data_IF_179332721907
#
_entry.id   IF_179332721907
#
_cell.length_a   1.000
_cell.length_b   1.000
_cell.length_c   1.000
_cell.angle_alpha   90.00
_cell.angle_beta   90.00
_cell.angle_gamma   90.00
#
_symmetry.space_group_name_H-M   'P 1'
#
loop_
_entity.id
_entity.type
_entity.pdbx_description
1 polymer ?
#
# COMPACT_ATOMS: atom_id res chain seq x y z
N UNK A 1 34.85 -4.58 -48.68
CA UNK A 1 33.75 -5.35 -48.64
C UNK A 1 33.82 -6.78 -48.19
N UNK A 2 32.36 -7.55 -47.76
CA UNK A 2 32.38 -7.96 -46.80
C UNK A 2 31.75 -7.65 -45.55
N UNK A 3 30.85 -6.89 -45.18
CA UNK A 3 29.12 -7.50 -45.68
C UNK A 3 28.47 -8.25 -44.02
N UNK A 4 28.20 -7.77 -43.30
CA UNK A 4 27.59 -7.83 -41.86
C UNK A 4 25.98 -9.09 -43.09
N UNK A 5 26.47 -10.20 -42.04
CA UNK A 5 25.16 -11.07 -42.49
C UNK A 5 24.90 -12.03 -41.51
N UNK A 6 25.09 -11.72 -40.22
CA UNK A 6 24.57 -12.26 -38.79
C UNK A 6 23.17 -11.72 -38.09
N UNK A 7 23.10 -10.60 -38.84
CA UNK A 7 21.87 -10.02 -38.13
C UNK A 7 20.50 -10.51 -38.74
N UNK A 8 20.15 -10.92 -39.83
CA UNK A 8 19.33 -11.50 -40.59
C UNK A 8 18.36 -12.59 -40.16
N UNK A 9 19.31 -13.43 -39.48
CA UNK A 9 18.91 -15.47 -39.51
C UNK A 9 18.34 -15.04 -37.80
N UNK A 10 18.50 -14.14 -36.60
CA UNK A 10 18.15 -14.75 -35.90
C UNK A 10 16.95 -14.19 -35.53
N UNK A 11 16.13 -13.46 -36.16
CA UNK A 11 14.64 -12.91 -36.55
C UNK A 11 13.71 -13.33 -37.32
N UNK A 12 13.75 -14.66 -37.53
CA UNK A 12 12.79 -15.57 -38.18
C UNK A 12 13.23 -17.37 -37.58
N UNK A 13 12.47 -16.59 -36.41
CA UNK A 13 12.58 -18.26 -35.59
C UNK A 13 11.58 -18.23 -34.13
N UNK A 14 11.04 -16.82 -34.40
CA UNK A 14 10.30 -16.56 -32.54
C UNK A 14 8.38 -16.32 -33.58
N UNK A 15 8.11 -16.83 -34.60
CA UNK A 15 6.93 -16.32 -34.72
C UNK A 15 6.63 -18.17 -35.33
N UNK A 16 6.03 -18.90 -34.04
CA UNK A 16 4.78 -19.91 -34.14
C UNK A 16 4.41 -19.98 -33.05
N UNK A 17 2.85 -19.31 -33.14
CA UNK A 17 1.94 -19.82 -32.95
C UNK A 17 1.67 -19.78 -30.89
N UNK A 18 1.11 -18.77 -30.81
CA UNK A 18 0.19 -18.61 -29.69
C UNK A 18 -1.06 -18.94 -29.44
N UNK A 19 -1.43 -20.49 -30.05
CA UNK A 19 -2.76 -21.24 -30.19
C UNK A 19 -3.40 -20.82 -28.05
N UNK A 20 -4.72 -19.79 -28.14
CA UNK A 20 -5.49 -20.07 -27.11
C UNK A 20 -6.24 -21.77 -26.76
N UNK A 21 -5.81 -22.25 -26.04
CA UNK A 21 -6.56 -23.37 -26.06
C UNK A 21 -8.26 -23.18 -24.96
N UNK A 22 -9.37 -23.21 -25.46
CA UNK A 22 -10.43 -23.12 -25.06
C UNK A 22 -10.70 -24.49 -23.98
N UNK A 23 -11.35 -23.94 -22.81
CA UNK A 23 -12.48 -25.26 -22.13
C UNK A 23 -11.73 -26.30 -21.52
N UNK A 24 -11.31 -26.32 -20.45
CA UNK A 24 -11.31 -27.78 -19.31
C UNK A 24 -12.01 -26.97 -18.02
N UNK A 25 -13.53 -27.76 -17.79
CA UNK A 25 -14.47 -27.61 -17.27
C UNK A 25 -13.62 -28.08 -15.70
N UNK A 26 -13.84 -27.82 -14.57
CA UNK A 26 -13.95 -28.02 -13.23
C UNK A 26 -14.74 -29.42 -12.65
N UNK A 27 -13.52 -30.17 -12.82
CA UNK A 27 -14.18 -31.29 -12.01
C UNK A 27 -14.27 -31.30 -10.55
N UNK A 28 -15.60 -31.88 -9.77
CA UNK A 28 -15.93 -31.97 -8.33
C UNK A 28 -15.15 -32.75 -7.68
N UNK A 29 -14.35 -32.71 -6.43
CA UNK A 29 -13.92 -33.53 -5.54
C UNK A 29 -15.08 -34.49 -5.07
N UNK A 30 -14.74 -35.80 -4.52
CA UNK A 30 -15.69 -37.14 -4.18
C UNK A 30 -15.82 -36.66 -2.67
N UNK A 31 -17.05 -36.86 -2.31
CA UNK A 31 -17.53 -36.86 -0.67
C UNK A 31 -17.13 -38.22 0.25
N UNK A 32 -16.69 -37.75 1.49
CA UNK A 32 -16.62 -39.08 1.90
C UNK A 32 -16.78 -38.91 2.96
N UNK A 33 -18.18 -39.61 3.11
CA UNK A 33 -18.84 -39.61 4.77
C UNK A 33 -18.83 -41.24 5.17
N UNK A 34 -19.30 -41.06 6.75
CA UNK A 34 -19.17 -41.86 7.98
C UNK A 34 -17.91 -42.09 8.50
N UNK A 35 -17.97 -42.17 9.75
CA UNK A 35 -18.95 -42.39 11.21
C UNK A 35 -19.50 -41.34 12.14
N UNK A 36 -20.84 -41.23 12.28
CA UNK A 36 -21.53 -41.87 13.14
C UNK A 36 -21.31 -42.02 14.83
N UNK A 37 -21.63 -40.87 15.68
CA UNK A 37 -22.47 -41.22 16.98
C UNK A 37 -22.90 -39.70 17.30
N UNK A 38 -23.86 -39.32 17.71
CA UNK A 38 -25.05 -39.15 18.90
C UNK A 38 -25.39 -38.91 19.72
N UNK A 39 -26.25 -37.66 19.86
CA UNK A 39 -26.99 -37.61 20.90
C UNK A 39 -27.24 -35.86 20.29
N UNK A 40 -28.64 -34.79 20.85
CA UNK A 40 -30.01 -35.38 21.28
C UNK A 40 -30.90 -34.25 21.65
N UNK A 41 -31.83 -34.07 20.92
CA UNK A 41 -33.02 -33.01 21.64
C UNK A 41 -33.44 -31.72 20.74
N UNK A 42 -34.22 -31.85 19.90
CA UNK A 42 -35.97 -32.23 19.91
C UNK A 42 -36.24 -30.48 20.45
N UNK A 43 -35.99 -29.51 19.22
CA UNK A 43 -38.06 -29.46 19.15
C UNK A 43 -38.42 -28.11 18.98
N UNK A 44 -39.12 -27.18 18.39
CA UNK A 44 -40.36 -27.34 17.32
C UNK A 44 -40.68 -26.40 16.47
N UNK A 45 -41.37 -26.68 15.36
CA UNK A 45 -42.01 -25.57 14.52
C UNK A 45 -43.45 -25.83 15.09
N UNK A 46 -43.93 -24.32 15.30
CA UNK A 46 -45.35 -24.71 15.44
C UNK A 46 -46.14 -23.31 14.25
N UNK A 47 -46.77 -23.85 13.17
CA UNK A 47 -47.74 -23.36 12.48
C UNK A 47 -49.07 -23.10 13.05
N UNK A 48 -50.21 -22.11 12.28
CA UNK A 48 -51.49 -21.93 12.81
C UNK A 48 -51.72 -21.08 13.92
N UNK A 49 -52.23 -19.69 14.17
CA UNK A 49 -53.77 -19.41 13.82
C UNK A 49 -53.79 -18.03 12.82
N UNK A 50 -55.12 -18.24 11.95
CA UNK A 50 -55.63 -16.85 11.23
C UNK A 50 -56.52 -16.07 12.01
N UNK A 51 -56.24 -14.76 12.17
CA UNK A 51 -57.11 -13.72 12.88
C UNK A 51 -57.04 -12.50 11.82
N UNK A 52 -58.36 -12.48 10.96
CA UNK A 52 -58.59 -11.41 9.98
C UNK A 52 -59.68 -10.46 10.50
N UNK A 53 -58.71 -9.15 10.30
CA UNK A 53 -59.42 -7.71 10.81
C UNK A 53 -59.05 -6.66 10.04
N UNK A 54 -59.13 -6.05 8.47
CA UNK A 54 -59.00 -5.20 8.39
C UNK A 54 -59.90 -4.51 8.29
N UNK A 55 -60.31 -2.83 8.47
CA UNK A 55 -60.83 -2.04 8.08
C UNK A 55 -60.11 -0.95 7.41
N UNK A 56 -59.95 -0.52 6.29
CA UNK A 56 -59.30 0.37 5.19
C UNK A 56 -59.79 1.78 6.34
N UNK A 57 -58.96 2.67 6.32
CA UNK A 57 -58.63 4.29 6.25
C UNK A 57 -57.35 4.33 5.91
N UNK A 58 -58.21 4.90 4.25
CA UNK A 58 -57.65 6.42 3.77
C UNK A 58 -56.29 6.50 3.47
N UNK A 59 -55.13 6.64 2.76
CA UNK A 59 -54.65 7.42 1.61
C UNK A 59 -54.70 8.58 2.46
N UNK A 60 -53.20 8.43 3.31
CA UNK A 60 -52.55 10.17 3.57
C UNK A 60 -51.20 10.27 2.67
N UNK A 61 -51.93 11.09 1.45
CA UNK A 61 -50.94 11.90 0.54
C UNK A 61 -49.51 11.37 0.35
N UNK A 62 -49.63 10.96 -0.95
CA UNK A 62 -48.56 11.58 -1.77
C UNK A 62 -48.73 13.09 -1.36
N UNK A 63 -48.24 13.58 -0.55
CA UNK A 63 -47.70 15.41 -0.31
C UNK A 63 -46.65 15.41 -1.62
N UNK A 64 -47.49 15.90 -2.39
CA UNK A 64 -47.00 16.83 -3.62
C UNK A 64 -46.18 18.15 -2.67
N UNK A 65 -44.83 17.46 -3.08
CA UNK A 65 -43.50 18.21 -2.31
C UNK A 65 -43.52 19.82 -3.12
N UNK A 66 -44.30 20.11 -2.55
CA UNK A 66 -44.41 21.84 -2.76
C UNK A 66 -43.12 22.64 -2.90
N UNK A 67 -42.84 23.06 -4.15
CA UNK A 67 -41.93 23.51 -4.37
C UNK A 67 -40.96 24.56 -3.99
N UNK A 68 -40.67 24.60 -3.05
CA UNK A 68 -39.81 25.24 -2.09
C UNK A 68 -38.84 24.02 -1.08
N UNK A 69 -38.85 22.88 -1.01
CA UNK A 69 -37.83 22.19 -0.07
C UNK A 69 -36.93 21.58 -1.39
N UNK A 70 -36.95 22.08 -2.25
CA UNK A 70 -35.89 21.28 -3.38
C UNK A 70 -34.76 21.84 -3.25
N UNK A 71 -34.66 23.81 -3.11
CA UNK A 71 -33.75 24.94 -3.51
C UNK A 71 -32.55 24.37 -2.00
N UNK A 72 -33.24 24.33 -1.23
CA UNK A 72 -32.72 24.11 0.63
C UNK A 72 -32.15 22.79 0.58
N UNK A 73 -32.99 21.91 -0.04
CA UNK A 73 -31.96 20.42 -0.02
C UNK A 73 -30.52 20.55 -1.01
N UNK A 74 -30.63 21.34 -2.11
CA UNK A 74 -29.87 21.33 -2.89
C UNK A 74 -28.54 21.98 -2.78
N UNK A 75 -28.74 23.31 -1.76
CA UNK A 75 -28.15 24.45 -1.40
C UNK A 75 -27.26 23.68 -0.18
N UNK A 76 -28.12 22.91 0.77
CA UNK A 76 -27.29 21.76 2.10
C UNK A 76 -26.18 20.92 1.73
N UNK A 77 -26.70 20.19 0.66
CA UNK A 77 -26.09 19.33 0.01
C UNK A 77 -24.72 19.42 -0.78
N UNK A 78 -24.64 20.90 -1.60
CA UNK A 78 -23.55 21.29 -2.03
C UNK A 78 -22.38 22.16 -1.26
N UNK A 79 -23.44 22.35 -0.34
CA UNK A 79 -22.32 22.95 1.18
C UNK A 79 -21.77 21.79 1.94
N UNK A 80 -22.48 20.80 2.08
CA UNK A 80 -21.35 19.84 2.42
C UNK A 80 -20.79 19.16 1.49
N UNK A 81 -20.82 18.83 0.12
CA UNK A 81 -19.59 18.56 -0.61
C UNK A 81 -18.46 19.42 -0.66
N UNK A 82 -19.14 20.53 -0.63
CA UNK A 82 -17.51 21.95 -0.70
C UNK A 82 -16.50 21.64 0.35
N UNK A 83 -17.51 21.09 1.60
CA UNK A 83 -16.80 21.22 2.81
C UNK A 83 -16.01 19.76 2.51
N UNK A 84 -16.23 19.15 2.42
CA UNK A 84 -15.74 17.80 2.24
C UNK A 84 -14.67 17.70 1.26
N UNK A 85 -14.82 18.15 -0.19
CA UNK A 85 -13.68 18.25 -0.69
C UNK A 85 -12.43 19.11 -0.21
N UNK A 86 -12.76 20.69 0.40
CA UNK A 86 -11.71 21.63 1.17
C UNK A 86 -10.77 20.31 2.21
N UNK A 87 -11.92 19.78 2.87
CA UNK A 87 -10.80 18.65 3.84
C UNK A 87 -10.22 17.77 3.52
N UNK A 88 -10.48 17.12 2.26
CA UNK A 88 -10.07 15.91 1.54
C UNK A 88 -8.93 16.64 0.31
N UNK A 89 -8.99 18.16 0.04
CA UNK A 89 -7.82 18.60 -1.02
C UNK A 89 -6.39 17.78 -0.81
N UNK A 90 -6.50 17.53 0.37
CA UNK A 90 -4.53 17.33 1.19
C UNK A 90 -4.54 15.92 0.54
N UNK A 91 -5.24 15.09 -0.14
CA UNK A 91 -4.90 14.14 -1.07
C UNK A 91 -4.26 13.96 -1.95
N UNK A 92 -4.99 14.77 -2.89
CA UNK A 92 -3.94 14.95 -4.23
C UNK A 92 -2.56 15.71 -3.81
N UNK A 93 -1.96 16.08 -2.34
CA UNK A 93 -0.79 16.35 -2.64
C UNK A 93 0.37 14.49 -2.05
N UNK A 94 0.25 13.72 -2.19
CA UNK A 94 0.35 12.54 -2.66
C UNK A 94 1.58 12.66 -3.05
N UNK A 95 2.63 12.12 -2.36
CA UNK A 95 3.71 11.93 -3.58
C UNK A 95 3.67 10.26 -3.40
N UNK A 96 3.33 9.50 -4.62
CA UNK A 96 3.40 8.27 -4.43
C UNK A 96 4.79 7.43 -4.59
N UNK A 97 6.31 8.13 -5.29
CA UNK A 97 7.39 7.36 -5.37
C UNK A 97 7.51 7.31 -3.72
N UNK A 98 7.63 8.76 -2.85
CA UNK A 98 7.53 8.22 -1.58
C UNK A 98 7.19 7.31 -0.48
N UNK A 99 5.37 7.03 -0.93
CA UNK A 99 4.52 6.12 0.26
C UNK A 99 4.67 4.63 -0.52
N UNK A 100 5.23 4.61 -1.69
CA UNK A 100 5.58 3.39 -2.75
C UNK A 100 6.61 2.37 -2.12
N UNK A 101 7.52 3.13 -1.88
CA UNK A 101 9.20 2.83 -1.34
C UNK A 101 9.52 1.80 -2.21
N UNK A 102 9.38 2.35 -3.80
CA UNK A 102 9.68 1.01 -4.58
C UNK A 102 10.87 0.72 -5.04
N UNK A 103 12.37 1.59 -4.70
CA UNK A 103 13.69 1.32 -4.06
C UNK A 103 13.53 0.20 -2.89
N UNK A 104 12.81 -0.31 -1.89
CA UNK A 104 13.32 -0.80 -0.79
C UNK A 104 14.00 -2.22 -1.11
N UNK A 105 15.32 -1.95 -0.28
CA UNK A 105 16.08 -3.30 -0.74
C UNK A 105 15.37 -4.69 0.05
N UNK A 106 15.83 -5.26 -1.18
CA UNK A 106 14.91 -6.80 -0.73
C UNK A 106 16.09 -7.41 0.70
N UNK A 107 15.17 -8.44 0.74
CA UNK A 107 15.65 -9.36 2.10
C UNK A 107 17.30 -10.07 1.24
N UNK A 108 16.66 -10.58 -0.13
CA UNK A 108 17.69 -10.93 -0.59
C UNK A 108 19.23 -10.55 -0.40
N UNK A 109 19.21 -9.07 -1.24
CA UNK A 109 20.27 -8.27 -1.23
C UNK A 109 20.83 -7.90 0.53
N UNK A 110 20.23 -8.03 1.78
CA UNK A 110 20.31 -7.48 2.12
C UNK A 110 21.26 -8.53 3.59
N UNK A 111 21.05 -10.14 3.20
CA UNK A 111 21.25 -10.93 3.37
C UNK A 111 22.61 -11.96 2.96
N UNK A 112 22.28 -11.45 1.50
CA UNK A 112 23.96 -11.62 0.90
C UNK A 112 25.05 -10.94 0.83
N UNK A 113 24.37 -9.15 1.55
CA UNK A 113 25.53 -8.55 2.28
C UNK A 113 25.88 -8.94 3.35
N UNK A 114 24.88 -9.27 4.47
CA UNK A 114 25.78 -9.93 5.82
C UNK A 114 26.32 -11.16 5.55
N UNK A 115 26.06 -11.86 4.63
CA UNK A 115 26.72 -13.21 4.10
C UNK A 115 28.32 -12.85 4.12
N UNK A 116 29.00 -11.93 2.70
CA UNK A 116 30.05 -11.14 2.31
C UNK A 116 30.72 -10.67 3.29
N UNK A 117 29.82 -10.03 4.64
CA UNK A 117 30.79 -9.52 5.43
C UNK A 117 30.94 -11.14 7.02
N UNK A 118 30.02 -11.39 6.57
CA UNK A 118 30.52 -12.34 8.11
C UNK A 118 31.63 -13.53 7.61
N UNK A 119 31.71 -13.61 5.77
CA UNK A 119 32.75 -14.51 5.82
C UNK A 119 33.89 -13.19 5.23
N UNK A 120 34.04 -12.12 5.51
CA UNK A 120 35.32 -11.12 5.52
C UNK A 120 35.43 -11.15 7.16
N UNK A 121 34.57 -11.02 7.77
CA UNK A 121 35.14 -11.23 9.35
C UNK A 121 36.24 -12.69 9.90
N UNK A 122 35.08 -13.83 8.87
CA UNK A 122 35.29 -14.89 9.41
C UNK A 122 37.49 -15.13 8.99
N UNK A 123 37.27 -14.55 7.71
CA UNK A 123 38.96 -14.88 7.50
C UNK A 123 39.64 -13.74 7.94
N UNK A 124 39.35 -12.84 8.39
CA UNK A 124 40.08 -11.97 9.39
C UNK A 124 40.55 -12.59 10.97
N UNK A 125 39.53 -12.95 11.21
CA UNK A 125 39.62 -13.98 12.33
C UNK A 125 40.84 -14.75 12.19
N UNK A 126 40.42 -15.84 11.48
CA UNK A 126 41.25 -16.97 10.84
C UNK A 126 43.07 -16.65 10.66
N UNK A 127 43.08 -15.47 10.34
CA UNK A 127 44.55 -14.64 9.78
C UNK A 127 45.00 -13.88 11.17
N UNK A 128 44.19 -13.81 11.87
CA UNK A 128 44.48 -12.99 13.23
C UNK A 128 45.06 -14.38 14.21
N UNK A 129 44.09 -15.45 14.02
CA UNK A 129 44.67 -16.56 14.87
C UNK A 129 45.87 -17.27 14.22
N UNK A 130 46.29 -17.40 13.06
CA UNK A 130 47.44 -18.01 12.54
C UNK A 130 48.15 -16.58 13.11
N UNK A 131 48.23 -15.66 12.97
CA UNK A 131 49.62 -14.56 13.09
C UNK A 131 50.00 -14.64 14.46
N UNK A 132 49.15 -14.21 15.41
CA UNK A 132 49.21 -14.56 16.68
C UNK A 132 49.55 -16.26 17.11
N UNK A 133 49.02 -17.24 16.92
CA UNK A 133 49.77 -18.38 16.98
C UNK A 133 51.21 -18.70 16.30
N UNK A 134 51.47 -17.95 15.30
CA UNK A 134 52.79 -17.52 14.78
C UNK A 134 54.04 -16.40 15.51
N UNK A 135 53.22 -15.21 16.70
CA UNK A 135 53.98 -15.08 17.83
C UNK A 135 54.30 -16.03 18.85
N UNK A 136 53.55 -16.75 19.31
CA UNK A 136 53.96 -17.66 20.56
C UNK A 136 54.95 -19.06 19.96
N UNK A 137 55.36 -19.09 18.86
CA UNK A 137 56.86 -19.92 18.51
C UNK A 137 55.94 -21.17 17.88
N UNK A 138 54.81 -21.53 18.35
CA UNK A 138 53.83 -22.56 17.73
C UNK A 138 54.24 -22.92 16.18
N UNK A 139 53.79 -21.92 15.19
CA UNK A 139 53.72 -22.00 13.79
C UNK A 139 54.94 -21.59 13.26
N UNK A 140 56.15 -22.12 12.38
CA UNK A 140 57.28 -22.00 11.55
C UNK A 140 56.78 -20.57 10.71
N UNK A 141 57.97 -19.77 10.90
CA UNK A 141 58.17 -18.42 10.67
C UNK A 141 57.54 -18.02 9.22
N UNK A 142 57.74 -18.49 8.31
CA UNK A 142 56.92 -18.16 6.71
C UNK A 142 55.36 -18.65 7.32
N UNK A 143 55.18 -18.86 7.34
CA UNK A 143 53.42 -19.44 8.00
C UNK A 143 53.15 -18.26 8.72
N UNK A 144 53.63 -17.51 9.45
CA UNK A 144 53.15 -16.40 10.48
C UNK A 144 53.35 -15.19 9.69
N UNK A 145 54.66 -14.74 8.80
CA UNK A 145 54.64 -14.17 7.56
C UNK A 145 53.72 -14.09 6.71
N UNK A 146 53.20 -14.81 6.03
CA UNK A 146 52.09 -15.56 5.28
C UNK A 146 50.74 -15.19 6.17
N UNK A 147 50.65 -15.46 6.84
CA UNK A 147 49.58 -15.47 7.85
C UNK A 147 49.06 -14.11 8.01
N UNK A 148 50.50 -13.10 8.26
CA UNK A 148 50.23 -11.65 8.72
C UNK A 148 49.75 -10.71 7.03
N UNK A 149 50.69 -11.09 6.20
CA UNK A 149 50.52 -10.43 4.76
C UNK A 149 48.98 -10.49 4.47
N UNK A 150 48.48 -11.77 4.55
CA UNK A 150 46.88 -12.24 4.14
C UNK A 150 45.99 -11.24 5.53
N UNK A 151 46.37 -11.00 6.69
CA UNK A 151 45.98 -10.35 7.58
C UNK A 151 45.68 -8.83 6.88
N UNK A 152 46.49 -8.52 6.16
CA UNK A 152 46.80 -6.97 6.15
C UNK A 152 46.11 -6.82 5.03
N UNK A 153 45.97 -7.51 3.82
CA UNK A 153 45.25 -8.03 2.29
C UNK A 153 43.72 -8.09 2.84
N UNK A 154 43.41 -8.53 3.72
CA UNK A 154 41.69 -8.61 4.30
C UNK A 154 41.59 -7.07 5.21
N UNK A 155 42.64 -7.24 5.69
CA UNK A 155 42.20 -5.58 6.58
C UNK A 155 41.84 -4.12 5.39
N UNK A 156 42.58 -4.42 4.14
CA UNK A 156 42.60 -3.19 3.24
C UNK A 156 41.02 -3.41 2.55
N UNK A 157 40.82 -4.83 2.28
CA UNK A 157 39.28 -4.68 1.54
C UNK A 157 38.43 -4.76 2.69
N UNK A 158 38.79 -4.77 3.93
CA UNK A 158 37.38 -4.02 4.71
C UNK A 158 36.92 -2.38 4.84
N UNK A 159 37.76 -1.52 4.53
CA UNK A 159 38.18 -0.33 4.05
C UNK A 159 37.02 -0.18 2.96
N UNK A 160 36.09 0.44 2.86
CA UNK A 160 34.53 0.73 2.21
C UNK A 160 35.42 1.64 0.67
N UNK A 161 36.61 2.67 0.93
CA UNK A 161 37.31 3.18 -0.07
C UNK A 161 37.79 1.93 -1.31
N UNK A 162 38.68 1.19 -0.78
CA UNK A 162 39.39 0.16 -1.59
C UNK A 162 38.39 -0.88 -1.93
N UNK A 163 36.77 -0.91 -1.19
CA UNK A 163 35.88 -2.12 -1.42
C UNK A 163 35.25 -1.78 -2.71
N UNK A 164 34.95 -0.19 -2.79
CA UNK A 164 34.08 0.30 -3.74
C UNK A 164 35.14 0.42 -5.62
N UNK A 165 35.97 0.40 -5.43
CA UNK A 165 37.05 0.27 -6.40
C UNK A 165 36.75 -1.17 -7.02
N UNK A 166 36.45 -1.82 -6.11
CA UNK A 166 36.74 -3.39 -6.40
C UNK A 166 35.02 -4.14 -6.47
N UNK A 167 34.26 -3.77 -6.57
CA UNK A 167 32.70 -4.13 -5.77
C UNK A 167 31.94 -3.18 -5.47
N UNK A 168 31.36 -3.03 -6.35
CA UNK A 168 29.70 -2.24 -6.61
C UNK A 168 28.99 -2.62 -5.73
N UNK A 169 29.24 -3.55 -4.94
CA UNK A 169 27.61 -4.34 -3.86
C UNK A 169 28.05 -3.27 -2.90
N UNK A 170 26.64 -2.55 -2.55
CA UNK A 170 26.50 -1.83 -1.30
C UNK A 170 26.60 -2.75 0.02
N UNK A 171 27.08 -1.73 0.68
CA UNK A 171 27.42 -2.29 2.24
C UNK A 171 26.48 -2.94 3.11
N UNK A 172 26.12 -3.65 3.83
CA UNK A 172 24.90 -3.83 4.75
C UNK A 172 24.74 -2.56 5.56
N UNK A 173 25.81 -2.09 6.07
CA UNK A 173 25.34 -0.83 6.78
C UNK A 173 24.39 0.17 5.89
N UNK A 174 24.85 0.47 4.88
CA UNK A 174 24.03 1.19 3.53
C UNK A 174 22.66 0.70 3.48
N UNK A 175 22.81 -0.79 3.07
CA UNK A 175 21.31 -1.09 2.93
C UNK A 175 20.18 -0.61 3.87
N UNK A 176 20.73 -0.83 5.65
CA UNK A 176 19.92 -0.60 7.03
C UNK A 176 19.57 0.68 6.91
N UNK A 177 20.69 1.79 6.58
CA UNK A 177 20.50 3.45 6.40
C UNK A 177 19.58 3.43 5.35
N UNK A 178 19.37 2.86 4.41
CA UNK A 178 18.59 3.22 3.63
C UNK A 178 17.16 3.26 3.57
N UNK A 179 17.06 1.60 4.45
CA UNK A 179 15.57 1.21 4.67
C UNK A 179 15.03 2.32 5.83
N UNK A 180 16.05 2.59 7.00
CA UNK A 180 15.81 3.92 7.97
C UNK A 180 15.00 5.03 7.47
N UNK A 181 15.66 5.55 5.99
CA UNK A 181 15.84 6.75 5.91
C UNK A 181 14.72 6.81 5.02
N UNK A 182 14.15 5.94 3.91
CA UNK A 182 12.90 5.86 3.54
C UNK A 182 11.48 5.36 4.11
N UNK A 183 11.73 4.89 5.48
CA UNK A 183 10.65 4.53 6.26
C UNK A 183 10.68 6.08 7.09
N UNK A 184 11.91 6.64 7.47
CA UNK A 184 11.54 8.23 8.39
C UNK A 184 11.17 9.12 7.25
N UNK A 185 11.35 9.22 5.90
CA UNK A 185 10.57 9.77 4.88
C UNK A 185 9.17 9.63 4.29
N UNK A 186 8.75 8.41 4.87
CA UNK A 186 7.42 8.31 4.54
C UNK A 186 6.72 8.43 5.36
N UNK A 187 7.12 8.18 6.59
CA UNK A 187 6.25 8.55 7.84
C UNK A 187 6.41 10.09 8.34
N UNK A 188 7.09 11.08 7.69
CA UNK A 188 7.36 12.49 7.58
C UNK A 188 6.23 13.19 6.85
N UNK A 189 6.70 12.34 5.42
CA UNK A 189 5.44 12.88 4.52
C UNK A 189 3.59 12.23 5.19
N UNK A 190 3.77 11.32 5.58
CA UNK A 190 2.39 10.65 6.05
C UNK A 190 1.80 11.57 7.29
N UNK A 191 2.77 12.32 8.07
CA UNK A 191 2.36 13.61 9.22
C UNK A 191 2.53 14.52 8.62
N UNK A 192 3.30 14.74 7.58
CA UNK A 192 2.65 16.21 7.08
C UNK A 192 1.28 16.08 6.27
N UNK A 193 0.51 15.23 5.52
CA UNK A 193 -0.29 15.06 4.58
C UNK A 193 -1.84 14.66 5.73
N UNK A 194 -1.72 13.71 7.13
CA UNK A 194 -2.64 14.22 7.89
C UNK A 194 -2.39 15.59 8.75
N UNK A 195 -1.54 16.06 9.26
CA UNK A 195 -1.90 17.54 9.26
C UNK A 195 -1.96 17.52 10.93
N UNK A 196 -3.11 18.18 11.49
CA UNK A 196 -3.41 18.39 12.95
C UNK A 196 -4.88 17.65 12.64
N UNK A 197 -5.68 17.12 12.16
CA UNK A 197 -7.18 16.76 12.02
C UNK A 197 -7.47 15.39 11.56
N UNK A 198 -5.94 14.84 11.05
CA UNK A 198 -6.69 13.53 10.49
C UNK A 198 -7.12 13.07 8.98
N UNK A 199 -6.12 13.62 8.38
CA UNK A 199 -6.49 13.26 7.09
C UNK A 199 -7.63 12.15 6.53
N UNK A 200 -7.05 10.79 6.56
CA UNK A 200 -8.03 9.77 6.39
C UNK A 200 -8.90 9.66 6.82
N UNK A 201 -9.34 10.14 8.79
CA UNK A 201 -10.33 10.33 9.23
C UNK A 201 -11.78 11.30 8.31
N UNK A 202 -10.78 12.49 8.02
CA UNK A 202 -11.96 13.49 7.30
C UNK A 202 -12.44 12.53 5.67
N UNK A 203 -11.26 11.96 5.23
CA UNK A 203 -11.61 11.30 4.04
C UNK A 203 -12.82 10.39 3.99
N UNK A 204 -13.10 9.43 5.58
CA UNK A 204 -14.18 8.52 5.44
C UNK A 204 -15.05 9.01 5.26
N UNK A 205 -15.52 10.31 5.22
CA UNK A 205 -16.69 11.07 4.97
C UNK A 205 -17.43 10.70 2.82
N UNK A 206 -16.19 10.54 2.65
CA UNK A 206 -16.33 10.74 1.02
C UNK A 206 -16.71 8.79 0.63
N UNK A 207 -16.82 7.98 1.56
CA UNK A 207 -17.57 6.35 1.42
C UNK A 207 -18.58 6.41 0.79
N UNK A 208 -19.73 7.50 0.94
CA UNK A 208 -20.65 6.97 -0.58
C UNK A 208 -20.39 7.47 -1.91
N UNK A 209 -19.14 8.35 -2.33
CA UNK A 209 -18.49 8.03 -3.47
C UNK A 209 -17.74 6.94 -3.83
N UNK A 210 -17.03 6.50 -3.07
CA UNK A 210 -16.17 5.19 -3.14
C UNK A 210 -16.64 3.85 -1.85
N UNK A 211 -17.24 2.93 -2.28
CA UNK A 211 -17.30 2.08 -0.70
C UNK A 211 -16.06 1.44 -0.29
N UNK A 212 -15.33 1.31 -1.31
CA UNK A 212 -13.97 0.78 -0.99
C UNK A 212 -13.59 1.40 0.36
N UNK A 213 -13.70 2.83 0.90
CA UNK A 213 -13.03 3.29 1.85
C UNK A 213 -13.92 2.68 3.55
N UNK A 214 -14.54 1.85 3.49
CA UNK A 214 -15.80 1.76 4.66
C UNK A 214 -15.14 0.33 4.98
N UNK A 215 -13.86 -0.40 3.90
CA UNK A 215 -13.51 -2.06 4.02
C UNK A 215 -12.87 -1.54 5.14
N UNK A 216 -13.40 -2.91 6.10
CA UNK A 216 -12.84 -3.46 7.44
C UNK A 216 -10.91 -3.18 7.32
N UNK A 217 -10.30 -3.81 6.28
CA UNK A 217 -8.82 -3.46 6.24
C UNK A 217 -8.30 -2.45 7.07
N UNK A 218 -9.12 -1.04 6.59
CA UNK A 218 -9.27 0.24 6.57
C UNK A 218 -9.05 1.09 8.23
N UNK A 219 -10.13 0.04 8.70
CA UNK A 219 -10.54 0.58 10.18
C UNK A 219 -9.56 1.15 10.97
N UNK A 220 -8.36 -0.11 11.12
CA UNK A 220 -7.17 0.35 11.99
C UNK A 220 -6.90 1.58 11.90
N UNK A 221 -6.51 1.84 10.05
CA UNK A 221 -5.76 2.98 9.88
C UNK A 221 -6.69 4.52 10.57
N UNK A 222 -8.17 4.04 10.61
CA UNK A 222 -8.79 5.06 10.64
C UNK A 222 -9.68 5.57 12.06
N UNK A 223 -8.99 4.64 12.60
CA UNK A 223 -8.93 4.79 14.52
C UNK A 223 -7.94 5.44 14.76
N UNK A 224 -6.74 4.84 14.23
CA UNK A 224 -5.31 5.49 14.53
C UNK A 224 -5.05 6.88 13.65
N UNK A 225 -5.82 7.47 12.71
CA UNK A 225 -6.04 8.98 12.13
C UNK A 225 -6.85 9.68 12.72
N UNK A 226 -7.70 8.94 13.56
CA UNK A 226 -8.86 9.97 14.67
C UNK A 226 -8.24 10.42 15.60
N UNK A 227 -7.03 8.93 16.12
CA UNK A 227 -6.42 9.90 17.57
C UNK A 227 -5.24 10.20 16.71
N UNK A 228 -5.09 10.72 16.18
CA UNK A 228 -3.65 11.45 15.62
C UNK A 228 -2.42 11.12 16.03
N UNK A 229 -2.19 9.67 16.06
CA UNK A 229 -1.05 8.44 16.24
C UNK A 229 -0.56 7.93 14.74
N UNK A 230 -1.31 8.16 13.73
CA UNK A 230 -1.47 7.38 12.76
C UNK A 230 0.38 7.53 12.12
N UNK A 231 0.91 8.81 12.04
CA UNK A 231 2.37 8.55 11.31
C UNK A 231 3.08 7.65 12.57
N UNK A 232 3.05 7.85 13.44
CA UNK A 232 3.87 7.11 14.82
C UNK A 232 3.60 5.30 14.57
N UNK A 233 2.40 4.55 14.26
CA UNK A 233 2.19 3.25 13.95
C UNK A 233 2.50 3.35 12.68
N UNK A 234 3.08 3.98 11.95
CA UNK A 234 3.43 3.59 10.16
C UNK A 234 4.92 2.94 10.42
N UNK A 235 5.22 1.85 11.49
CA UNK A 235 6.45 1.37 11.78
C UNK A 235 6.91 0.62 10.65
N UNK A 236 5.97 -0.31 10.44
CA UNK A 236 6.38 -1.13 9.23
C UNK A 236 6.26 -0.56 7.73
N UNK A 237 6.40 -1.42 6.21
CA UNK A 237 6.72 -1.45 5.38
C UNK A 237 4.73 -1.48 4.73
N UNK A 238 4.51 -2.79 5.44
CA UNK A 238 3.01 -3.24 5.23
C UNK A 238 2.04 -2.20 5.24
N UNK A 239 2.25 -1.41 6.93
CA UNK A 239 1.04 -0.10 7.11
C UNK A 239 1.55 0.68 6.33
N UNK A 240 2.59 1.36 5.59
CA UNK A 240 2.66 2.42 4.94
C UNK A 240 2.25 1.87 3.77
N UNK A 241 2.26 0.87 2.78
CA UNK A 241 1.47 0.63 1.06
C UNK A 241 0.05 0.35 1.79
N UNK A 242 -0.36 0.14 3.16
CA UNK A 242 -1.96 0.13 3.29
C UNK A 242 -2.48 1.31 3.23
N UNK A 243 -1.87 2.80 4.21
CA UNK A 243 -1.76 4.04 3.93
C UNK A 243 -2.16 4.09 2.74
N UNK A 244 -0.89 4.02 1.84
CA UNK A 244 -1.02 4.49 -0.08
C UNK A 244 -2.06 3.65 -0.66
N UNK A 245 -2.59 2.61 -0.10
CA UNK A 245 -3.81 2.42 -1.30
C UNK A 245 -5.27 2.94 -1.03
N UNK A 246 -5.10 3.56 0.62
CA UNK A 246 -6.41 4.01 1.42
C UNK A 246 -6.26 5.50 0.61
N UNK A 247 -4.89 6.07 0.55
CA UNK A 247 -4.61 7.37 -0.03
C UNK A 247 -5.45 7.49 -2.06
N UNK A 248 -5.06 6.36 -2.58
CA UNK A 248 -5.16 6.44 -3.68
C UNK A 248 -6.88 5.99 -4.00
N UNK A 249 -7.71 5.18 -3.15
CA UNK A 249 -9.02 5.01 -2.94
C UNK A 249 -9.71 6.35 -2.66
N UNK A 250 -8.99 7.22 -1.90
CA UNK A 250 -9.65 8.27 -1.35
C UNK A 250 -9.63 9.01 -2.54
N UNK A 251 -8.38 9.49 -3.30
CA UNK A 251 -7.80 10.02 -4.58
C UNK A 251 -9.07 10.06 -5.64
N UNK A 252 -9.74 8.65 -6.02
CA UNK A 252 -10.58 8.43 -6.69
C UNK A 252 -11.95 8.60 -6.01
N UNK A 253 -12.23 8.55 -4.77
CA UNK A 253 -13.22 9.06 -4.12
C UNK A 253 -13.80 11.12 -4.04
N UNK A 254 -12.49 11.80 -4.15
CA UNK A 254 -12.30 12.82 -4.58
C UNK A 254 -12.66 13.41 -5.77
N UNK A 255 -12.37 12.64 -6.92
CA UNK A 255 -12.66 12.86 -8.65
C UNK A 255 -14.00 12.57 -8.55
N UNK A 256 -14.99 11.56 -8.27
CA UNK A 256 -16.20 11.37 -8.12
C UNK A 256 -17.15 12.54 -7.59
N UNK A 257 -16.45 12.82 -6.20
CA UNK A 257 -17.38 13.59 -5.47
C UNK A 257 -17.26 14.89 -6.08
N UNK A 258 -16.19 15.50 -7.09
CA UNK A 258 -15.70 16.69 -7.57
C UNK A 258 -16.67 16.59 -8.89
N UNK A 259 -16.65 15.09 -9.41
CA UNK A 259 -17.71 15.11 -10.70
C UNK A 259 -19.36 15.50 -10.38
N UNK A 260 -19.41 14.93 -9.31
CA UNK A 260 -20.98 14.89 -8.62
C UNK A 260 -21.13 16.74 -8.02
N UNK A 261 -20.22 17.21 -7.41
CA UNK A 261 -20.27 18.57 -7.36
C UNK A 261 -20.83 18.90 -8.38
N UNK A 262 -19.81 18.94 -9.52
CA UNK A 262 -20.16 19.78 -10.78
C UNK A 262 -21.73 19.79 -10.98
N UNK A 263 -22.20 18.45 -11.89
CA UNK A 263 -22.90 18.11 -12.04
C UNK A 263 -24.66 18.82 -11.24
N UNK A 264 -24.32 18.94 -9.72
CA UNK A 264 -25.66 19.06 -9.19
C UNK A 264 -25.45 20.92 -9.45
N UNK A 265 -24.23 21.36 -9.12
CA UNK A 265 -23.89 23.06 -9.82
C UNK A 265 -24.20 23.06 -11.24
N UNK A 266 -24.64 22.40 -11.96
CA UNK A 266 -25.37 22.78 -13.33
C UNK A 266 -26.39 22.13 -13.17
N UNK A 267 -27.20 21.28 -12.47
CA UNK A 267 -28.49 20.93 -12.46
C UNK A 267 -29.37 22.04 -12.13
N UNK A 268 -28.47 22.66 -10.41
CA UNK A 268 -28.97 23.82 -9.86
C UNK A 268 -29.43 25.03 -10.86
N UNK A 269 -28.20 25.42 -11.85
CA UNK A 269 -28.44 26.57 -12.75
C UNK A 269 -29.54 26.20 -13.65
N UNK A 270 -29.23 25.04 -14.12
CA UNK A 270 -30.68 24.74 -15.03
C UNK A 270 -32.27 25.09 -14.88
N UNK A 271 -32.03 24.56 -13.10
CA UNK A 271 -33.68 24.97 -12.66
C UNK A 271 -33.32 26.25 -11.95
N UNK A 272 -32.38 27.23 -12.40
CA UNK A 272 -32.88 28.94 -11.74
C UNK A 272 -32.33 29.22 -10.12
N UNK A 273 -32.04 27.81 -9.96
CA UNK A 273 -31.97 27.82 -8.42
C UNK A 273 -30.16 28.70 -7.55
N UNK A 274 -30.37 30.01 -8.21
CA UNK A 274 -29.08 31.24 -8.08
C UNK A 274 -28.78 31.07 -6.43
N UNK A 275 -29.10 31.01 -5.65
CA UNK A 275 -28.72 30.54 -4.19
C UNK A 275 -27.80 28.72 -4.25
N UNK A 276 -27.98 28.30 -5.00
CA UNK A 276 -27.67 26.55 -4.64
C UNK A 276 -25.96 26.53 -6.11
N UNK A 277 -26.40 27.65 -6.79
CA UNK A 277 -25.34 27.40 -7.83
C UNK A 277 -24.30 28.32 -7.05
N UNK A 278 -23.21 27.17 -6.73
CA UNK A 278 -21.49 27.86 -6.30
C UNK A 278 -20.86 29.16 -7.42
N UNK A 279 -20.63 30.68 -7.08
CA UNK A 279 -19.95 30.93 -8.23
C UNK A 279 -18.59 30.58 -7.98
N UNK A 280 -17.98 30.45 -9.11
CA UNK A 280 -16.14 30.20 -9.02
C UNK A 280 -15.91 31.16 -8.22
N UNK A 281 -15.02 30.79 -6.67
CA UNK A 281 -14.25 31.83 -6.30
C UNK A 281 -12.90 32.91 -7.42
N UNK A 282 -13.27 33.84 -7.14
CA UNK A 282 -12.33 34.77 -8.00
C UNK A 282 -10.75 34.27 -7.02
N UNK A 283 -9.82 33.59 -8.02
CA UNK A 283 -8.01 33.10 -8.01
C UNK A 283 -7.79 34.31 -7.57
N UNK A 284 -7.30 35.23 -6.19
CA UNK A 284 -6.54 36.11 -6.24
C UNK A 284 -5.12 35.49 -5.77
#
# INVERSE_FOLDING_TARGET
MARNQNAAEALTGAAQDAVLHPGRSADPAPVSQKEVSANAGNSAVGTAEVDNNQPDAESIDSVEATGDAGPVRAESRQRTLRLMLRQCDRVLLMDFDLLAMNDWPDNFSVAAARRSRDLWMFSAIVAATIFLSGLTGFVPAWIAGGGFGAFIIILLLGIPAVRRIYTSAPSYLDLLIKRQRMMRDARKHAEHLEGKEGLIWQCARMADFNPALKNARFSSLLHLSEQKSLPRALSRREHVRLYLIYLLEAENAYGRAQAAFFEGNQEAIDKGWEKAAAEPEDRT
#
